data_IF_042292243951
#
_entry.id   IF_042292243951
#
_cell.length_a   1.000
_cell.length_b   1.000
_cell.length_c   1.000
_cell.angle_alpha   90.00
_cell.angle_beta   90.00
_cell.angle_gamma   90.00
#
_symmetry.space_group_name_H-M   'P 1'
#
loop_
_entity.id
_entity.type
_entity.pdbx_description
1 polymer ?
#
# COMPACT_ATOMS: atom_id res chain seq x y z
N UNK A 1 -54.92 -23.42 -18.12
CA UNK A 1 -54.55 -23.20 -19.32
C UNK A 1 -53.79 -21.80 -18.61
N UNK A 2 -52.16 -22.15 -18.95
CA UNK A 2 -51.02 -21.27 -18.61
C UNK A 2 -51.32 -20.29 -19.81
N UNK A 3 -51.32 -19.13 -19.87
CA UNK A 3 -51.26 -18.23 -20.80
C UNK A 3 -49.90 -17.00 -20.73
N UNK A 4 -49.06 -17.36 -21.87
CA UNK A 4 -47.63 -17.35 -21.80
C UNK A 4 -47.52 -15.31 -21.91
N UNK A 5 -48.47 -15.36 -22.55
CA UNK A 5 -48.46 -13.98 -23.09
C UNK A 5 -48.63 -12.95 -21.97
N UNK A 6 -49.89 -13.41 -21.21
CA UNK A 6 -50.21 -12.91 -19.66
C UNK A 6 -48.90 -12.86 -18.58
N UNK A 7 -48.59 -13.92 -18.21
CA UNK A 7 -47.59 -14.25 -17.26
C UNK A 7 -45.59 -13.49 -18.18
N UNK A 8 -45.85 -13.27 -19.07
CA UNK A 8 -44.65 -12.39 -19.66
C UNK A 8 -44.95 -10.86 -20.10
N UNK A 9 -46.20 -10.54 -19.68
CA UNK A 9 -46.79 -8.79 -19.25
C UNK A 9 -46.60 -8.50 -18.19
N UNK A 10 -46.85 -9.49 -17.24
CA UNK A 10 -47.24 -9.06 -15.50
C UNK A 10 -45.41 -9.17 -15.48
N UNK A 11 -44.77 -10.10 -15.94
CA UNK A 11 -43.23 -10.11 -15.53
C UNK A 11 -42.44 -8.57 -15.82
N UNK A 12 -42.61 -8.23 -17.14
CA UNK A 12 -42.18 -7.66 -17.55
C UNK A 12 -42.92 -6.03 -16.72
N UNK A 13 -44.02 -6.05 -16.20
CA UNK A 13 -44.46 -4.90 -15.45
C UNK A 13 -43.17 -4.76 -14.19
N UNK A 14 -43.23 -6.06 -13.42
CA UNK A 14 -42.55 -6.10 -12.08
C UNK A 14 -41.37 -5.66 -12.38
N UNK A 15 -40.44 -6.37 -13.48
CA UNK A 15 -39.28 -6.09 -13.96
C UNK A 15 -39.45 -4.31 -14.00
N UNK A 16 -40.08 -3.51 -14.64
CA UNK A 16 -40.01 -2.46 -14.99
C UNK A 16 -40.24 -1.47 -13.59
N UNK A 17 -41.30 -1.52 -12.66
CA UNK A 17 -41.47 -1.74 -11.19
C UNK A 17 -39.92 -1.92 -10.40
N UNK A 18 -39.66 -2.73 -10.83
CA UNK A 18 -37.97 -2.74 -9.31
C UNK A 18 -36.99 -1.67 -10.31
N UNK A 19 -36.92 -1.60 -12.09
CA UNK A 19 -35.97 -0.98 -12.18
C UNK A 19 -36.00 0.55 -11.95
N UNK A 20 -37.43 1.02 -11.96
CA UNK A 20 -37.43 2.19 -12.05
C UNK A 20 -36.74 3.26 -10.93
N UNK A 21 -37.07 2.82 -9.37
CA UNK A 21 -36.34 3.67 -8.51
C UNK A 21 -34.93 3.30 -8.52
N UNK A 22 -34.32 2.57 -8.90
CA UNK A 22 -32.60 2.40 -9.40
C UNK A 22 -32.38 3.40 -10.52
N UNK A 23 -33.31 3.64 -11.47
CA UNK A 23 -32.78 4.28 -12.68
C UNK A 23 -33.00 5.64 -12.08
N UNK A 24 -33.93 6.08 -11.16
CA UNK A 24 -34.00 7.49 -10.99
C UNK A 24 -32.75 7.84 -9.88
N UNK A 25 -32.41 6.65 -8.83
CA UNK A 25 -30.56 6.58 -8.21
C UNK A 25 -29.78 6.83 -8.86
N UNK A 26 -29.81 6.32 -10.07
CA UNK A 26 -28.14 6.33 -10.81
C UNK A 26 -28.29 8.12 -11.58
N UNK A 27 -29.43 8.53 -11.84
CA UNK A 27 -29.39 9.32 -12.52
C UNK A 27 -28.89 10.95 -11.42
N UNK A 28 -29.75 10.67 -10.07
CA UNK A 28 -29.96 11.86 -8.91
C UNK A 28 -27.85 11.70 -8.72
N UNK A 29 -27.06 10.23 -8.86
CA UNK A 29 -25.86 10.29 -8.37
C UNK A 29 -25.22 10.85 -9.64
N UNK A 30 -25.85 10.62 -11.27
CA UNK A 30 -24.94 11.30 -12.07
C UNK A 30 -24.65 12.93 -12.12
N UNK A 31 -26.20 13.51 -11.21
CA UNK A 31 -26.34 14.65 -11.30
C UNK A 31 -25.23 15.40 -10.45
N UNK A 32 -25.31 15.08 -9.34
CA UNK A 32 -24.34 15.17 -8.31
C UNK A 32 -22.74 15.07 -8.12
N UNK A 33 -22.49 13.88 -9.14
CA UNK A 33 -21.31 13.43 -9.34
C UNK A 33 -20.83 14.38 -10.85
N UNK A 34 -21.88 15.43 -11.27
CA UNK A 34 -21.43 16.81 -12.48
C UNK A 34 -20.87 17.65 -11.76
N UNK A 35 -21.86 18.12 -9.88
CA UNK A 35 -21.96 18.93 -9.31
C UNK A 35 -20.13 19.26 -8.23
N UNK A 36 -20.10 18.42 -8.44
CA UNK A 36 -18.45 17.57 -7.73
C UNK A 36 -17.26 19.12 -7.66
N UNK A 37 -17.05 19.89 -7.31
CA UNK A 37 -15.78 20.83 -7.75
C UNK A 37 -14.69 20.47 -8.24
N UNK A 38 -13.85 21.12 -9.22
CA UNK A 38 -12.50 20.35 -9.51
C UNK A 38 -11.76 20.85 -8.62
N UNK A 39 -11.03 20.19 -7.23
CA UNK A 39 -10.82 21.05 -6.36
C UNK A 39 -8.66 20.72 -7.06
N UNK A 40 -8.78 20.29 -8.02
CA UNK A 40 -7.37 20.41 -8.84
C UNK A 40 -7.05 22.09 -9.36
N UNK A 41 -8.27 22.55 -9.93
CA UNK A 41 -8.69 24.38 -10.33
C UNK A 41 -8.52 24.60 -9.51
N UNK A 42 -8.84 24.50 -8.23
CA UNK A 42 -9.18 25.64 -7.02
C UNK A 42 -7.67 25.43 -6.35
N UNK A 43 -7.17 24.05 -6.23
CA UNK A 43 -5.32 24.52 -5.36
C UNK A 43 -4.75 24.94 -6.45
N UNK A 44 -4.70 24.75 -7.98
CA UNK A 44 -3.27 25.69 -8.48
C UNK A 44 -4.03 27.22 -8.50
N UNK A 45 -5.17 27.51 -8.50
CA UNK A 45 -5.39 29.06 -8.53
C UNK A 45 -4.95 29.50 -6.70
N UNK A 46 -5.21 28.65 -5.97
CA UNK A 46 -4.74 28.76 -4.46
C UNK A 46 -2.82 28.91 -4.56
N UNK A 47 -2.34 28.07 -5.13
CA UNK A 47 -0.76 28.00 -5.17
C UNK A 47 -0.39 29.25 -5.75
N UNK A 48 -0.80 29.75 -7.02
CA UNK A 48 -0.35 30.91 -8.09
C UNK A 48 -0.51 31.84 -6.81
N UNK A 49 -1.36 32.11 -6.72
CA UNK A 49 -2.10 33.66 -5.27
C UNK A 49 -0.81 33.51 -4.06
N UNK A 50 -0.42 32.28 -4.08
CA UNK A 50 0.56 32.31 -2.61
C UNK A 50 1.76 32.60 -3.59
N UNK A 51 2.37 31.80 -4.83
CA UNK A 51 3.67 32.09 -5.59
C UNK A 51 3.99 33.49 -5.57
N UNK A 52 3.14 34.48 -6.17
CA UNK A 52 3.29 35.62 -6.25
C UNK A 52 3.34 36.67 -5.74
N UNK A 53 3.07 36.19 -4.06
CA UNK A 53 3.04 37.09 -3.18
C UNK A 53 4.34 36.74 -2.23
N UNK A 54 5.32 36.16 -3.11
CA UNK A 54 6.49 36.23 -2.01
C UNK A 54 7.45 37.05 -2.87
N UNK A 55 7.76 38.10 -2.14
CA UNK A 55 8.62 39.59 -2.88
C UNK A 55 9.99 38.42 -2.87
N UNK A 56 10.27 39.11 -4.06
CA UNK A 56 11.80 39.16 -4.64
C UNK A 56 12.43 39.88 -3.62
N UNK A 57 13.67 38.63 -3.31
CA UNK A 57 14.72 39.16 -2.58
C UNK A 57 15.63 40.26 -3.43
N UNK A 58 15.80 41.49 -2.43
CA UNK A 58 16.61 42.51 -2.91
C UNK A 58 18.49 42.25 -3.04
N UNK A 59 18.90 42.50 -4.15
CA UNK A 59 20.60 42.15 -4.07
C UNK A 59 21.03 43.51 -2.95
N UNK A 60 22.26 42.63 -2.47
CA UNK A 60 22.94 43.88 -1.04
C UNK A 60 23.61 44.87 -2.45
N UNK A 61 23.75 45.75 -1.97
CA UNK A 61 25.01 46.92 -2.88
C UNK A 61 25.99 46.89 -2.37
N UNK A 62 26.88 45.92 -3.20
CA UNK A 62 28.51 45.59 -2.99
C UNK A 62 29.20 47.06 -2.53
N UNK A 63 30.29 47.10 -2.26
CA UNK A 63 31.32 47.90 -1.55
C UNK A 63 32.12 48.26 -2.55
N UNK A 64 32.36 49.54 -3.11
CA UNK A 64 33.28 49.71 -4.22
C UNK A 64 35.00 49.87 -3.20
N UNK A 65 36.10 48.51 -3.96
CA UNK A 65 37.04 49.15 -3.26
C UNK A 65 37.97 49.93 -3.60
N UNK A 66 38.21 50.82 -4.37
CA UNK A 66 38.41 52.47 -4.93
C UNK A 66 38.47 53.54 -3.41
N UNK A 67 37.17 52.85 -3.06
CA UNK A 67 36.98 53.75 -1.79
C UNK A 67 37.39 53.48 -0.75
N UNK A 68 37.59 52.26 -0.56
CA UNK A 68 38.47 51.28 0.90
C UNK A 68 40.25 52.09 0.54
N UNK A 69 40.31 52.08 -0.63
CA UNK A 69 41.90 52.06 -0.57
C UNK A 69 41.94 53.74 -0.41
N UNK A 70 41.11 54.77 -0.71
CA UNK A 70 41.13 55.86 -0.48
C UNK A 70 41.62 56.53 0.71
N UNK A 71 40.56 55.45 1.80
CA UNK A 71 40.37 55.50 3.12
C UNK A 71 41.74 55.20 3.41
N UNK A 72 42.32 54.14 3.43
CA UNK A 72 43.18 53.48 3.84
C UNK A 72 44.55 54.58 3.58
N UNK A 73 44.77 54.71 2.31
CA UNK A 73 45.87 56.10 1.75
C UNK A 73 45.70 57.01 2.55
N UNK A 74 44.92 58.06 2.90
CA UNK A 74 44.14 58.93 3.94
C UNK A 74 44.71 58.93 5.16
N UNK A 75 44.52 57.72 5.84
CA UNK A 75 44.69 57.23 7.10
C UNK A 75 46.23 56.74 7.42
N UNK A 76 46.86 56.41 6.33
CA UNK A 76 48.13 55.82 6.61
C UNK A 76 49.26 57.30 6.63
N UNK A 77 49.00 58.38 5.56
CA UNK A 77 49.51 59.55 5.27
C UNK A 77 49.21 60.54 6.84
N UNK A 78 48.02 60.24 6.97
CA UNK A 78 47.91 61.04 8.54
C UNK A 78 48.72 60.38 10.00
N UNK A 79 49.16 59.39 9.50
CA UNK A 79 50.52 58.41 10.89
C UNK A 79 51.99 59.67 10.73
N UNK A 80 52.36 60.24 12.14
CA UNK A 80 53.09 60.79 12.13
C UNK A 80 54.75 59.75 11.77
N UNK A 81 55.77 60.36 11.18
CA UNK A 81 56.55 59.19 11.19
C UNK A 81 57.12 59.53 12.65
N UNK A 82 58.12 57.79 13.11
CA UNK A 82 58.30 58.21 14.24
C UNK A 82 59.83 58.89 14.39
N UNK A 83 60.08 59.68 15.37
CA UNK A 83 61.10 60.39 15.40
C UNK A 83 62.11 58.90 16.47
N UNK A 84 63.29 58.61 15.52
CA UNK A 84 64.64 57.23 16.79
C UNK A 84 64.58 58.44 17.76
N UNK A 85 64.18 57.80 18.72
CA UNK A 85 64.94 58.16 20.35
C UNK A 85 66.07 57.94 20.29
N UNK A 86 67.51 58.83 21.08
CA UNK A 86 68.06 58.51 21.80
C UNK A 86 68.46 57.18 22.24
N UNK A 87 69.51 56.44 21.89
CA UNK A 87 69.70 54.89 22.53
C UNK A 87 69.42 54.93 24.43
N UNK A 88 68.20 54.16 24.55
CA UNK A 88 68.02 54.28 26.03
C UNK A 88 69.07 53.38 26.39
N UNK A 89 69.45 54.31 27.95
CA UNK A 89 70.47 53.05 28.47
C UNK A 89 70.19 51.81 28.65
N UNK A 90 69.95 50.83 27.99
CA UNK A 90 69.90 49.67 28.58
C UNK A 90 70.03 48.42 29.66
N UNK A 91 70.68 49.16 30.66
CA UNK A 91 71.73 48.39 31.59
C UNK A 91 70.99 49.59 33.10
N UNK A 92 70.88 51.04 33.08
CA UNK A 92 69.69 51.41 33.47
C UNK A 92 68.13 51.13 33.34
N UNK A 93 67.49 50.73 32.23
CA UNK A 93 66.47 50.48 32.15
C UNK A 93 66.27 48.77 32.35
N UNK A 94 67.40 48.29 32.51
CA UNK A 94 67.40 47.09 32.52
C UNK A 94 67.08 46.59 33.86
N UNK A 95 68.19 47.60 34.59
CA UNK A 95 67.69 47.66 36.56
C UNK A 95 66.13 48.12 36.81
N UNK A 96 65.98 49.53 36.18
CA UNK A 96 64.76 49.70 35.92
C UNK A 96 63.21 48.66 36.18
N UNK A 97 63.48 48.20 35.74
CA UNK A 97 62.49 47.03 34.74
C UNK A 97 62.07 45.69 35.94
N UNK A 98 63.57 45.26 36.15
CA UNK A 98 63.63 44.33 37.59
C UNK A 98 62.97 44.78 38.66
N UNK A 99 63.33 45.93 39.07
CA UNK A 99 63.09 46.52 40.22
C UNK A 99 61.15 46.93 40.28
N UNK A 100 60.88 47.05 39.18
CA UNK A 100 59.56 47.14 38.61
C UNK A 100 58.55 46.14 38.27
N UNK A 101 59.44 44.93 38.19
CA UNK A 101 58.62 43.53 37.87
C UNK A 101 58.67 43.09 38.87
N UNK A 102 59.84 43.26 40.19
CA UNK A 102 59.78 42.25 41.76
C UNK A 102 59.21 43.40 42.64
N UNK A 103 58.19 44.80 41.84
CA UNK A 103 57.30 45.10 42.96
C UNK A 103 55.97 45.01 42.14
N UNK A 104 55.57 44.28 41.26
CA UNK A 104 54.32 43.74 40.46
C UNK A 104 53.86 42.33 41.51
N UNK A 105 52.79 42.56 42.47
CA UNK A 105 52.40 41.09 42.79
C UNK A 105 52.42 40.04 41.75
N UNK A 106 52.59 38.84 41.76
CA UNK A 106 53.12 37.83 40.64
C UNK A 106 51.13 37.92 40.87
N UNK A 107 50.41 37.59 39.82
CA UNK A 107 49.06 37.56 39.49
C UNK A 107 49.52 35.59 40.63
N UNK A 108 48.39 35.90 41.32
CA UNK A 108 47.70 34.73 42.18
C UNK A 108 46.97 33.86 41.15
N UNK A 109 47.86 32.56 40.86
CA UNK A 109 47.10 31.85 40.04
C UNK A 109 45.73 31.28 39.96
N UNK A 110 45.04 31.42 39.40
CA UNK A 110 43.34 31.27 38.85
C UNK A 110 43.18 30.19 39.89
N UNK A 111 42.34 30.17 40.65
CA UNK A 111 41.70 28.98 41.38
C UNK A 111 41.02 27.93 40.34
N UNK A 112 41.18 26.61 39.95
CA UNK A 112 40.87 26.16 39.02
C UNK A 112 39.91 25.56 39.21
N UNK A 113 38.92 25.76 38.68
CA UNK A 113 37.28 25.59 39.05
C UNK A 113 37.63 23.23 39.32
N UNK A 114 37.44 23.15 40.04
CA UNK A 114 37.75 21.51 40.33
C UNK A 114 36.59 20.75 39.79
N UNK A 115 36.33 19.34 39.43
CA UNK A 115 35.03 19.19 39.42
C UNK A 115 33.99 18.78 40.56
N UNK A 116 34.50 19.07 41.48
CA UNK A 116 34.33 18.99 43.34
C UNK A 116 33.23 20.37 43.46
N UNK A 117 33.53 21.20 42.74
CA UNK A 117 32.59 22.99 43.00
C UNK A 117 31.81 22.89 42.00
N UNK A 118 31.86 22.18 40.88
CA UNK A 118 30.69 22.50 39.62
C UNK A 118 29.49 20.84 39.73
N UNK A 119 30.44 19.71 41.09
CA UNK A 119 28.97 18.88 40.84
C UNK A 119 27.99 19.30 41.61
N UNK A 120 27.95 20.01 42.85
CA UNK A 120 25.96 20.41 43.49
C UNK A 120 25.78 20.65 42.47
N UNK A 121 26.04 21.75 41.61
CA UNK A 121 25.20 22.81 40.72
C UNK A 121 24.63 21.51 39.78
N UNK A 122 25.67 21.03 39.02
CA UNK A 122 25.17 19.37 37.89
C UNK A 122 24.06 19.05 39.05
N UNK A 123 24.48 18.32 40.05
CA UNK A 123 23.25 17.63 40.67
C UNK A 123 21.97 18.12 40.95
N UNK A 124 21.65 19.51 41.18
CA UNK A 124 20.74 19.83 41.03
C UNK A 124 19.98 20.38 40.07
N UNK A 125 20.64 21.00 39.09
CA UNK A 125 20.03 20.98 37.61
C UNK A 125 19.74 19.24 37.10
N UNK A 126 20.48 18.15 37.29
CA UNK A 126 19.84 16.70 37.05
C UNK A 126 18.85 16.40 37.63
N UNK A 127 18.50 16.82 38.59
CA UNK A 127 17.50 16.38 39.47
C UNK A 127 16.30 17.18 39.03
N UNK A 128 16.42 18.62 39.03
CA UNK A 128 14.96 18.88 38.50
C UNK A 128 15.29 18.33 36.67
N UNK A 129 15.78 18.63 36.56
CA UNK A 129 15.62 17.60 34.57
C UNK A 129 14.92 16.52 34.73
N UNK A 130 15.67 15.92 35.50
CA UNK A 130 14.85 14.39 36.04
C UNK A 130 13.63 14.71 36.26
N UNK A 131 13.54 15.60 37.22
CA UNK A 131 11.46 15.36 37.54
C UNK A 131 11.03 16.15 36.82
N UNK A 132 11.47 16.86 35.77
CA UNK A 132 10.44 17.98 34.86
C UNK A 132 10.39 16.76 33.68
N UNK A 133 11.34 15.44 33.20
CA UNK A 133 11.42 14.83 32.27
C UNK A 133 10.41 13.57 32.56
N UNK A 134 10.30 13.37 34.31
CA UNK A 134 9.19 12.62 34.63
C UNK A 134 7.80 12.76 34.50
N UNK A 135 7.31 14.17 35.01
CA UNK A 135 6.23 14.54 34.47
C UNK A 135 5.89 14.61 33.33
N UNK A 136 6.74 15.36 32.34
CA UNK A 136 6.40 15.33 30.70
C UNK A 136 6.26 14.37 30.30
N UNK A 137 6.75 13.05 30.66
CA UNK A 137 6.34 11.66 29.85
C UNK A 137 5.44 10.99 30.66
N UNK A 138 4.81 11.42 32.12
CA UNK A 138 3.60 10.51 32.29
C UNK A 138 2.55 11.74 31.88
N UNK A 139 2.20 12.49 31.38
CA UNK A 139 1.71 13.80 30.91
C UNK A 139 1.56 13.42 29.44
N UNK A 140 2.53 12.97 28.69
CA UNK A 140 2.70 12.31 27.18
C UNK A 140 1.56 10.84 27.40
N UNK A 141 2.26 9.92 28.32
CA UNK A 141 1.84 8.53 28.29
C UNK A 141 0.24 8.92 28.51
N UNK A 142 -0.33 9.79 29.38
CA UNK A 142 -1.55 9.43 30.43
C UNK A 142 -2.48 10.27 28.85
N UNK A 143 -1.67 11.32 28.22
CA UNK A 143 -2.67 11.62 26.83
C UNK A 143 -2.30 10.58 25.75
N UNK A 144 -1.81 9.85 25.91
CA UNK A 144 -1.32 8.47 24.63
C UNK A 144 -2.48 7.05 25.21
N UNK A 145 -2.46 6.81 26.39
CA UNK A 145 -3.77 6.42 26.78
C UNK A 145 -5.27 6.76 26.47
N UNK A 146 -5.43 8.06 27.20
CA UNK A 146 -6.97 8.52 27.03
C UNK A 146 -7.18 9.13 25.48
N UNK A 147 -6.39 9.00 24.23
CA UNK A 147 -6.56 8.88 23.20
C UNK A 147 -6.15 7.12 22.40
N UNK A 148 -5.84 6.12 23.11
CA UNK A 148 -6.15 5.08 23.07
C UNK A 148 -7.87 4.59 22.96
N UNK A 149 -8.44 4.22 21.92
CA UNK A 149 -9.86 3.63 21.87
C UNK A 149 -9.62 2.46 22.61
N UNK A 150 -10.26 2.31 23.77
CA UNK A 150 -10.83 1.20 24.96
C UNK A 150 -11.55 0.06 23.62
N UNK A 151 -10.26 -0.79 23.75
CA UNK A 151 -10.94 -2.15 22.50
C UNK A 151 -12.22 -2.67 23.03
N UNK A 152 -13.24 -2.50 22.25
CA UNK A 152 -14.44 -2.93 22.42
C UNK A 152 -14.11 -4.39 22.20
N UNK A 153 -14.31 -5.04 23.19
CA UNK A 153 -14.73 -6.43 23.76
C UNK A 153 -15.29 -7.09 21.74
N UNK A 154 -14.69 -7.78 21.31
CA UNK A 154 -15.51 -8.28 19.75
C UNK A 154 -16.37 -8.71 20.65
N UNK A 155 -17.98 -8.29 20.13
CA UNK A 155 -19.07 -9.64 20.32
C UNK A 155 -18.97 -10.50 20.34
N UNK A 156 -19.12 -11.78 20.96
CA UNK A 156 -18.98 -13.11 20.94
C UNK A 156 -20.00 -13.43 20.19
N UNK A 157 -18.35 -14.07 18.94
CA UNK A 157 -18.53 -14.71 17.40
C UNK A 157 -20.40 -15.27 17.79
N UNK A 158 -21.05 -14.37 17.53
CA UNK A 158 -22.80 -15.07 17.83
C UNK A 158 -22.79 -16.50 16.47
N UNK A 159 -21.80 -16.13 15.13
CA UNK A 159 -21.34 -16.98 14.07
C UNK A 159 -20.44 -17.86 14.50
N UNK A 160 -20.09 -18.90 15.44
CA UNK A 160 -19.58 -19.69 15.77
C UNK A 160 -20.37 -20.73 15.30
N UNK A 161 -20.14 -21.00 13.79
CA UNK A 161 -20.89 -22.04 13.16
C UNK A 161 -19.60 -23.94 13.51
N UNK A 162 -20.10 -24.33 14.75
CA UNK A 162 -19.67 -25.49 14.91
C UNK A 162 -19.13 -26.14 14.23
N UNK A 163 -18.17 -27.04 13.93
CA UNK A 163 -17.57 -28.56 13.33
C UNK A 163 -19.12 -29.87 12.86
N UNK A 164 -19.72 -29.43 14.64
CA UNK A 164 -20.86 -30.03 14.49
C UNK A 164 -22.34 -30.24 13.99
N UNK A 165 -22.08 -28.81 13.45
CA UNK A 165 -23.12 -28.19 12.53
C UNK A 165 -23.07 -28.92 11.04
N UNK A 166 -21.93 -29.20 10.83
CA UNK A 166 -21.23 -28.91 9.27
C UNK A 166 -22.28 -30.55 8.75
N UNK A 167 -22.65 -30.37 7.54
CA UNK A 167 -23.19 -31.44 6.79
C UNK A 167 -22.50 -31.29 5.25
N UNK A 168 -21.85 -32.48 5.07
CA UNK A 168 -21.14 -32.24 3.60
C UNK A 168 -21.76 -33.39 2.50
N UNK A 169 -22.30 -32.30 1.63
CA UNK A 169 -22.66 -33.12 0.94
C UNK A 169 -22.04 -33.44 -0.72
N UNK A 170 -21.83 -34.43 -1.46
CA UNK A 170 -20.49 -34.57 -3.08
C UNK A 170 -22.15 -34.77 -3.67
N UNK A 171 -22.06 -34.21 -4.90
CA UNK A 171 -22.79 -34.42 -6.29
C UNK A 171 -22.47 -35.64 -6.62
N UNK A 172 -21.38 -36.77 -6.51
CA UNK A 172 -21.28 -37.53 -7.18
C UNK A 172 -20.15 -37.46 -8.35
N UNK A 173 -19.39 -36.61 -8.32
CA UNK A 173 -18.74 -35.40 -9.62
C UNK A 173 -17.73 -34.99 -9.14
N UNK A 174 -17.93 -33.52 -9.09
CA UNK A 174 -17.20 -32.23 -8.74
C UNK A 174 -17.66 -31.59 -7.93
N UNK A 175 -18.49 -31.42 -7.62
CA UNK A 175 -19.00 -30.35 -6.25
C UNK A 175 -19.21 -31.08 -5.19
N UNK A 176 -18.53 -30.72 -4.06
CA UNK A 176 -18.82 -30.46 -2.27
C UNK A 176 -19.57 -29.48 -2.38
N UNK A 177 -20.49 -29.86 -1.03
CA UNK A 177 -21.13 -28.47 -0.76
C UNK A 177 -21.35 -29.16 0.92
N UNK A 178 -20.47 -27.78 1.23
CA UNK A 178 -20.60 -28.16 3.10
C UNK A 178 -21.75 -26.77 3.53
N UNK A 179 -22.83 -27.40 4.53
CA UNK A 179 -23.84 -27.02 4.72
C UNK A 179 -23.68 -26.90 6.06
N UNK A 180 -24.03 -25.85 6.74
CA UNK A 180 -23.86 -25.66 8.22
C UNK A 180 -25.34 -24.73 8.77
N UNK A 181 -25.79 -25.92 9.45
CA UNK A 181 -27.37 -26.04 9.98
C UNK A 181 -27.54 -25.61 11.09
N UNK A 182 -27.71 -24.37 11.64
CA UNK A 182 -28.25 -24.46 13.34
C UNK A 182 -28.99 -23.24 13.56
N UNK A 183 -30.35 -24.37 14.00
CA UNK A 183 -31.57 -23.82 14.65
C UNK A 183 -31.90 -23.26 13.11
N UNK A 184 -32.51 -22.24 13.05
CA UNK A 184 -33.41 -21.48 11.75
C UNK A 184 -32.11 -20.54 10.81
N UNK A 185 -31.07 -21.20 11.34
CA UNK A 185 -29.71 -20.44 10.30
C UNK A 185 -29.34 -21.61 9.33
N UNK A 186 -29.19 -21.15 8.21
CA UNK A 186 -28.50 -22.39 7.31
C UNK A 186 -27.33 -21.66 6.12
N UNK A 187 -26.83 -22.05 6.35
CA UNK A 187 -25.31 -21.64 5.65
C UNK A 187 -24.54 -22.51 4.55
N UNK A 188 -25.11 -22.70 3.59
CA UNK A 188 -24.35 -23.09 1.92
C UNK A 188 -23.38 -22.68 1.82
N UNK A 189 -22.00 -23.52 1.23
CA UNK A 189 -21.00 -23.12 0.42
C UNK A 189 -20.44 -24.38 -0.41
N UNK A 190 -20.63 -24.04 -1.54
CA UNK A 190 -20.56 -25.12 -2.69
C UNK A 190 -18.80 -24.77 -3.36
N UNK A 191 -18.35 -26.09 -3.14
CA UNK A 191 -16.31 -26.16 -3.70
C UNK A 191 -16.77 -27.10 -4.86
N UNK A 192 -16.62 -26.53 -6.27
CA UNK A 192 -16.56 -26.97 -7.47
C UNK A 192 -15.12 -27.56 -7.21
N UNK A 193 -14.76 -28.59 -7.58
CA UNK A 193 -13.06 -28.91 -7.74
C UNK A 193 -12.86 -28.49 -9.12
N UNK A 194 -12.07 -28.26 -9.75
CA UNK A 194 -11.55 -28.21 -11.50
C UNK A 194 -10.74 -29.23 -11.65
N UNK A 195 -11.94 -30.63 -11.34
CA UNK A 195 -10.87 -31.91 -12.42
C UNK A 195 -11.72 -32.36 -13.30
N UNK A 196 -11.22 -32.64 -14.27
CA UNK A 196 -12.08 -33.79 -15.20
C UNK A 196 -12.55 -34.71 -14.68
N UNK A 197 -14.20 -35.06 -15.51
CA UNK A 197 -14.89 -36.26 -14.79
C UNK A 197 -15.28 -36.82 -16.36
N UNK A 198 -15.23 -37.77 -16.18
CA UNK A 198 -15.15 -38.59 -17.50
C UNK A 198 -17.15 -39.06 -17.48
N UNK A 199 -17.86 -38.28 -18.18
CA UNK A 199 -19.51 -38.37 -18.60
C UNK A 199 -19.84 -39.28 -19.74
N UNK A 200 -18.71 -40.47 -20.17
CA UNK A 200 -18.69 -41.01 -20.98
C UNK A 200 -19.02 -40.48 -22.52
N UNK A 201 -19.88 -41.13 -23.01
CA UNK A 201 -20.42 -41.03 -24.64
C UNK A 201 -21.44 -39.46 -24.71
N UNK A 202 -21.20 -38.55 -25.68
CA UNK A 202 -22.10 -37.50 -25.69
C UNK A 202 -23.10 -37.90 -25.94
N UNK A 203 -24.47 -37.09 -25.48
CA UNK A 203 -26.09 -36.62 -25.66
C UNK A 203 -25.95 -35.96 -25.91
N UNK A 204 -27.03 -35.83 -27.01
CA UNK A 204 -27.50 -34.42 -27.09
C UNK A 204 -28.55 -34.32 -26.07
N UNK A 205 -28.88 -32.61 -26.09
CA UNK A 205 -30.22 -32.01 -24.62
C UNK A 205 -29.27 -32.13 -23.27
N UNK A 206 -28.16 -32.97 -23.34
CA UNK A 206 -27.09 -33.09 -21.90
C UNK A 206 -26.47 -31.35 -21.72
N UNK A 207 -26.54 -31.01 -20.54
CA UNK A 207 -25.57 -29.66 -20.52
C UNK A 207 -24.76 -29.82 -19.59
N UNK A 208 -23.34 -29.94 -20.22
CA UNK A 208 -22.33 -30.34 -19.49
C UNK A 208 -21.94 -28.96 -19.76
N UNK A 209 -20.50 -29.00 -18.10
CA UNK A 209 -19.81 -27.84 -17.38
C UNK A 209 -18.77 -28.21 -17.44
N UNK A 210 -17.90 -27.04 -17.32
CA UNK A 210 -16.58 -26.94 -17.73
C UNK A 210 -15.90 -28.10 -16.94
N UNK A 211 -14.99 -28.76 -17.63
CA UNK A 211 -14.08 -30.35 -16.74
C UNK A 211 -14.78 -31.50 -17.07
N UNK A 212 -16.33 -30.97 -17.70
CA UNK A 212 -16.83 -32.45 -17.95
C UNK A 212 -16.32 -33.16 -19.50
N UNK A 213 -16.10 -34.46 -19.09
CA UNK A 213 -15.25 -34.84 -20.62
C UNK A 213 -16.25 -36.24 -20.98
N UNK A 214 -16.30 -35.95 -22.80
CA UNK A 214 -16.74 -36.59 -23.28
C UNK A 214 -16.00 -37.51 -24.93
N UNK A 215 -16.49 -39.05 -25.11
CA UNK A 215 -16.33 -39.34 -26.14
C UNK A 215 -17.54 -38.92 -27.54
N UNK A 216 -16.69 -37.99 -28.46
CA UNK A 216 -17.79 -37.82 -29.32
C UNK A 216 -16.69 -38.19 -31.07
N UNK A 217 -17.30 -38.75 -31.82
CA UNK A 217 -16.46 -39.48 -33.12
C UNK A 217 -15.72 -39.91 -32.72
N UNK A 218 -15.20 -40.81 -31.80
CA UNK A 218 -13.93 -41.54 -31.72
C UNK A 218 -12.55 -40.72 -31.42
N UNK A 219 -13.09 -39.48 -30.93
CA UNK A 219 -12.48 -38.46 -30.55
C UNK A 219 -12.55 -38.25 -28.79
N UNK A 220 -11.88 -37.56 -27.99
CA UNK A 220 -11.75 -37.01 -26.31
C UNK A 220 -11.81 -35.89 -26.64
N UNK A 221 -13.24 -35.22 -25.62
CA UNK A 221 -13.22 -34.10 -25.69
C UNK A 221 -13.42 -33.20 -23.98
N UNK A 222 -13.20 -32.20 -23.64
CA UNK A 222 -13.01 -31.51 -22.25
C UNK A 222 -13.73 -30.45 -23.18
N UNK A 223 -15.42 -30.02 -21.85
CA UNK A 223 -15.78 -29.31 -21.80
C UNK A 223 -14.92 -27.91 -21.37
N UNK A 224 -14.59 -26.84 -21.62
CA UNK A 224 -14.17 -25.60 -21.75
C UNK A 224 -15.31 -24.37 -20.26
N UNK A 225 -16.28 -24.41 -20.82
CA UNK A 225 -17.35 -24.00 -20.80
C UNK A 225 -18.66 -24.23 -20.51
N UNK A 226 -20.22 -23.89 -20.19
CA UNK A 226 -21.16 -24.61 -19.90
C UNK A 226 -21.56 -24.61 -21.39
N UNK A 227 -21.95 -26.15 -21.75
CA UNK A 227 -22.34 -26.17 -23.05
C UNK A 227 -23.23 -27.73 -23.39
N UNK A 228 -24.14 -27.54 -24.07
CA UNK A 228 -25.06 -28.30 -24.55
C UNK A 228 -24.70 -28.96 -26.44
N UNK A 229 -24.02 -28.12 -26.66
CA UNK A 229 -23.84 -28.32 -28.44
C UNK A 229 -22.75 -29.31 -28.36
N UNK A 230 -22.86 -29.86 -29.94
CA UNK A 230 -21.96 -31.06 -30.78
C UNK A 230 -20.84 -30.54 -30.41
N UNK A 231 -19.68 -31.49 -29.84
CA UNK A 231 -18.19 -31.32 -29.38
C UNK A 231 -17.50 -31.12 -31.24
N UNK A 232 -17.99 -31.27 -32.29
CA UNK A 232 -17.57 -31.05 -33.53
C UNK A 232 -17.68 -29.60 -33.80
N UNK A 233 -18.89 -28.77 -33.64
CA UNK A 233 -19.49 -27.68 -33.77
C UNK A 233 -18.20 -26.38 -33.88
N UNK A 234 -18.63 -25.84 -34.42
CA UNK A 234 -18.09 -24.43 -34.13
C UNK A 234 -18.38 -23.73 -32.98
N UNK A 235 -17.26 -23.44 -32.43
CA UNK A 235 -17.97 -22.18 -31.16
C UNK A 235 -18.92 -23.41 -29.72
N UNK A 236 -18.40 -24.72 -30.12
CA UNK A 236 -19.20 -24.89 -29.54
C UNK A 236 -18.95 -25.96 -27.69
N UNK A 237 -17.66 -24.98 -27.52
CA UNK A 237 -17.12 -24.88 -26.32
C UNK A 237 -16.67 -25.89 -25.42
N UNK A 238 -16.06 -27.05 -26.84
CA UNK A 238 -15.52 -28.67 -26.33
C UNK A 238 -13.87 -28.09 -26.54
N UNK A 239 -12.72 -28.44 -25.61
CA UNK A 239 -11.45 -28.50 -26.32
C UNK A 239 -11.26 -30.17 -26.54
N UNK A 240 -10.58 -30.30 -27.41
CA UNK A 240 -10.17 -31.86 -28.11
C UNK A 240 -8.96 -32.03 -27.62
N UNK A 241 -9.21 -32.93 -26.78
CA UNK A 241 -8.49 -33.65 -25.56
C UNK A 241 -7.36 -35.04 -26.55
N UNK A 242 -8.13 -35.61 -26.91
CA UNK A 242 -7.33 -37.16 -27.89
C UNK A 242 -7.87 -36.89 -29.26
N UNK A 243 -7.49 -37.12 -30.13
CA UNK A 243 -8.00 -37.13 -31.72
C UNK A 243 -8.43 -38.52 -32.23
N UNK A 244 -8.82 -38.77 -32.15
CA UNK A 244 -9.35 -40.33 -33.11
C UNK A 244 -8.08 -40.99 -34.36
N UNK A 245 -7.34 -41.83 -33.52
CA UNK A 245 -6.35 -42.36 -35.02
C UNK A 245 -6.56 -42.38 -36.40
N UNK A 246 -5.51 -42.54 -37.33
CA UNK A 246 -6.17 -42.90 -38.68
C UNK A 246 -6.52 -44.22 -38.72
N UNK A 247 -7.49 -44.79 -39.15
CA UNK A 247 -7.76 -46.15 -39.85
C UNK A 247 -6.39 -46.70 -40.28
N UNK A 248 -6.46 -48.52 -39.73
CA UNK A 248 -5.41 -49.06 -40.58
C UNK A 248 -5.63 -49.28 -41.81
N UNK A 249 -4.40 -49.70 -42.31
CA UNK A 249 -4.63 -50.16 -43.91
C UNK A 249 -5.41 -51.53 -43.60
N UNK A 250 -6.58 -51.97 -44.41
CA UNK A 250 -6.91 -53.05 -44.62
C UNK A 250 -6.26 -54.25 -44.59
N UNK A 251 -5.85 -55.35 -44.16
CA UNK A 251 -4.66 -56.45 -44.13
C UNK A 251 -4.97 -57.10 -45.58
N UNK A 252 -4.08 -57.02 -46.50
CA UNK A 252 -4.31 -57.88 -47.74
C UNK A 252 -4.93 -59.41 -47.20
N UNK A 253 -6.17 -60.25 -47.54
CA UNK A 253 -6.48 -61.12 -47.10
C UNK A 253 -6.19 -61.76 -45.96
N UNK A 254 -7.17 -61.81 -45.16
CA UNK A 254 -7.06 -62.70 -44.04
C UNK A 254 -7.08 -64.29 -44.09
N UNK A 255 -6.12 -64.51 -44.94
CA UNK A 255 -5.64 -66.02 -44.55
C UNK A 255 -5.56 -66.11 -42.88
N UNK A 256 -7.19 -67.11 -43.03
CA UNK A 256 -7.35 -67.62 -41.55
C UNK A 256 -6.20 -68.84 -41.53
N UNK A 257 -5.04 -68.80 -40.79
CA UNK A 257 -4.60 -70.17 -40.44
C UNK A 257 -4.95 -70.96 -39.91
N UNK A 258 -6.23 -71.29 -39.23
CA UNK A 258 -7.01 -71.70 -38.79
C UNK A 258 -7.60 -73.32 -40.01
N UNK A 259 -7.96 -72.59 -41.04
CA UNK A 259 -8.68 -73.07 -42.23
C UNK A 259 -7.74 -74.59 -42.41
N UNK A 260 -9.03 -75.66 -42.45
CA UNK A 260 -8.33 -77.18 -42.67
C UNK A 260 -7.97 -76.94 -44.24
N UNK A 261 -6.59 -77.45 -44.51
CA UNK A 261 -6.32 -77.99 -46.48
C UNK A 261 -7.03 -78.86 -46.71
N UNK A 262 -8.24 -78.84 -47.89
CA UNK A 262 -8.27 -80.09 -47.90
C UNK A 262 -7.50 -80.74 -48.80
N UNK A 263 -6.77 -81.80 -48.61
CA UNK A 263 -6.00 -82.57 -49.53
C UNK A 263 -6.80 -83.35 -50.84
#
# INVERSE_FOLDING_TARGET
MFDPEKFGQAMGEAIRQAVEPLQKEIALLKEKLAEKPDFGAEIKAAVQVAVDAIPKAKDGKDVDMAEVEALVAKAVEALPIPKDGAPADMDALRKHLTELVDKMPRPADGKSITAEDVAPVLETQVAKWALEFERRAQDTLQKAIDKMPVPKDGKDGRDGVGFEDLEVEYDGSKTVTFKLVRGDVTKQFDLTMPVVVDCGVFKDGHIYTPGDSVTWAGSYWIAQKETGAKPDSAESGWRLAVKKGRDGKDGRNGIDKTAPVNL
#
